data_IF_487945139368
#
_entry.id   IF_487945139368
#
_cell.length_a   1.000
_cell.length_b   1.000
_cell.length_c   1.000
_cell.angle_alpha   90.00
_cell.angle_beta   90.00
_cell.angle_gamma   90.00
#
_symmetry.space_group_name_H-M   'P 1'
#
loop_
_entity.id
_entity.type
_entity.pdbx_description
1 polymer ?
#
# COMPACT_ATOMS: atom_id res chain seq x y z
N UNK A 1 27.31 -60.25 9.78
CA UNK A 1 28.21 -59.08 9.60
C UNK A 1 27.64 -58.23 7.68
N UNK A 2 27.58 -59.32 7.38
CA UNK A 2 27.03 -58.67 6.26
C UNK A 2 25.59 -57.93 6.35
N UNK A 3 24.24 -58.01 7.17
CA UNK A 3 23.77 -57.47 6.91
C UNK A 3 23.41 -55.81 7.56
N UNK A 4 24.35 -55.91 8.60
CA UNK A 4 24.37 -54.22 9.14
C UNK A 4 24.95 -52.97 8.28
N UNK A 5 25.35 -53.33 7.06
CA UNK A 5 26.64 -52.81 6.15
C UNK A 5 25.39 -52.86 5.27
N UNK A 6 24.41 -53.28 4.77
CA UNK A 6 22.99 -53.24 3.55
C UNK A 6 22.17 -52.05 4.29
N UNK A 7 22.04 -52.08 5.79
CA UNK A 7 20.96 -51.41 6.38
C UNK A 7 21.45 -49.97 6.10
N UNK A 8 22.86 -49.84 6.71
CA UNK A 8 23.12 -48.53 6.91
C UNK A 8 23.78 -47.66 5.23
N UNK A 9 24.12 -48.73 4.12
CA UNK A 9 23.80 -47.79 2.64
C UNK A 9 22.76 -47.46 2.29
N UNK A 10 21.33 -48.38 2.62
CA UNK A 10 20.20 -48.07 1.87
C UNK A 10 19.64 -46.54 2.84
N UNK A 11 19.94 -46.48 4.30
CA UNK A 11 19.75 -45.34 4.83
C UNK A 11 20.25 -44.00 4.79
N UNK A 12 21.76 -44.12 4.07
CA UNK A 12 22.56 -43.17 3.79
C UNK A 12 21.92 -42.30 2.07
N UNK A 13 21.75 -43.74 1.16
CA UNK A 13 21.01 -43.33 -0.11
C UNK A 13 19.99 -42.63 0.09
N UNK A 14 18.90 -42.95 1.44
CA UNK A 14 17.56 -42.36 1.07
C UNK A 14 17.48 -40.93 1.63
N UNK A 15 18.46 -40.57 2.41
CA UNK A 15 18.79 -39.56 2.91
C UNK A 15 19.43 -38.54 2.19
N UNK A 16 20.36 -39.24 1.31
CA UNK A 16 20.88 -37.88 0.39
C UNK A 16 20.00 -38.02 -1.37
N UNK A 17 19.18 -38.69 -1.02
CA UNK A 17 17.67 -38.95 -2.51
C UNK A 17 17.43 -37.38 -1.79
N UNK A 18 16.44 -37.85 -0.24
CA UNK A 18 15.26 -36.51 0.27
C UNK A 18 16.31 -35.61 0.63
N UNK A 19 17.85 -34.80 0.44
CA UNK A 19 18.22 -33.58 0.48
C UNK A 19 18.54 -33.16 -0.80
N UNK A 20 18.61 -34.05 -1.75
CA UNK A 20 18.73 -33.59 -3.30
C UNK A 20 17.01 -33.61 -4.18
N UNK A 21 15.68 -33.52 -3.40
CA UNK A 21 15.06 -33.44 -3.54
C UNK A 21 13.99 -32.01 -3.06
N UNK A 22 15.03 -31.91 -1.48
CA UNK A 22 14.69 -30.13 -0.97
C UNK A 22 15.57 -29.71 -1.89
N UNK A 23 16.68 -29.60 -2.45
CA UNK A 23 17.48 -28.70 -2.78
C UNK A 23 17.09 -28.05 -3.99
N UNK A 24 15.94 -28.86 -4.80
CA UNK A 24 15.51 -28.14 -6.24
C UNK A 24 14.16 -27.48 -6.14
N UNK A 25 13.77 -27.33 -4.60
CA UNK A 25 12.78 -26.13 -4.37
C UNK A 25 13.63 -24.93 -4.70
N UNK A 26 13.24 -24.50 -5.82
CA UNK A 26 13.70 -22.96 -6.21
C UNK A 26 12.52 -22.42 -5.48
N UNK A 27 13.55 -21.02 -4.88
CA UNK A 27 12.23 -20.33 -4.34
C UNK A 27 11.41 -19.91 -6.01
N UNK A 28 10.48 -19.74 -5.88
CA UNK A 28 9.49 -19.28 -6.77
C UNK A 28 9.37 -17.88 -6.61
N UNK A 29 10.53 -16.97 -7.09
CA UNK A 29 10.48 -15.78 -7.29
C UNK A 29 9.34 -15.26 -8.04
N UNK A 30 8.19 -15.23 -7.29
CA UNK A 30 6.90 -14.36 -7.78
C UNK A 30 7.69 -12.87 -9.06
N UNK A 31 7.86 -13.29 -10.08
CA UNK A 31 7.61 -12.60 -11.29
C UNK A 31 6.61 -11.74 -11.26
N UNK A 32 6.08 -10.46 -10.77
CA UNK A 32 5.14 -9.61 -10.72
C UNK A 32 5.61 -9.47 -12.63
N UNK A 33 4.49 -10.53 -12.80
CA UNK A 33 4.43 -9.82 -14.46
C UNK A 33 3.91 -8.23 -15.05
N UNK A 34 4.54 -7.81 -15.34
CA UNK A 34 4.12 -6.02 -15.51
C UNK A 34 3.53 -6.17 -16.79
N UNK A 35 2.41 -7.13 -16.99
CA UNK A 35 1.27 -6.55 -17.74
C UNK A 35 0.16 -6.79 -17.35
N UNK A 36 -0.13 -6.97 -15.85
CA UNK A 36 -1.40 -6.86 -15.21
C UNK A 36 -1.62 -5.35 -15.00
N UNK A 37 -2.79 -4.58 -15.44
CA UNK A 37 -3.06 -3.43 -15.00
C UNK A 37 -3.89 -4.10 -13.71
N UNK A 38 -2.94 -3.26 -12.72
CA UNK A 38 -3.50 -3.38 -11.24
C UNK A 38 -4.66 -2.75 -11.25
N UNK A 39 -5.47 -2.51 -11.55
CA UNK A 39 -7.07 -2.50 -10.87
C UNK A 39 -7.34 -2.47 -9.92
N UNK A 40 -7.54 -1.02 -9.23
CA UNK A 40 -8.09 -1.06 -7.88
C UNK A 40 -9.69 -1.38 -7.38
N UNK A 41 -9.86 -3.11 -6.79
CA UNK A 41 -10.83 -3.15 -6.43
C UNK A 41 -11.57 -2.48 -5.88
N UNK A 42 -12.82 -1.86 -5.65
CA UNK A 42 -13.90 -1.19 -4.94
C UNK A 42 -13.93 -1.80 -3.39
N UNK A 43 -13.51 -0.83 -2.43
CA UNK A 43 -13.75 -0.84 -0.80
C UNK A 43 -14.26 -0.01 -0.25
N UNK A 44 -15.09 -0.54 0.72
CA UNK A 44 -15.93 0.12 1.82
C UNK A 44 -14.96 0.63 2.94
N UNK A 45 -15.13 1.84 3.25
CA UNK A 45 -13.99 2.91 4.25
C UNK A 45 -14.71 3.39 5.42
N UNK A 46 -14.57 3.34 6.33
CA UNK A 46 -15.31 4.64 7.27
C UNK A 46 -14.51 5.60 7.78
N UNK A 47 -15.29 6.85 7.21
CA UNK A 47 -14.63 8.50 7.75
C UNK A 47 -14.42 8.56 8.96
N UNK A 48 -13.51 9.20 9.32
CA UNK A 48 -13.34 9.57 11.00
C UNK A 48 -14.47 10.63 11.92
N UNK A 49 -15.55 10.92 11.25
CA UNK A 49 -16.60 11.06 11.33
C UNK A 49 -17.93 10.52 11.56
N UNK A 50 -17.16 9.04 11.23
CA UNK A 50 -17.87 7.83 11.52
C UNK A 50 -19.54 7.41 10.03
N UNK A 51 -19.29 8.56 9.08
CA UNK A 51 -19.70 7.89 7.31
C UNK A 51 -19.41 6.92 6.83
N UNK A 52 -20.00 6.42 6.07
CA UNK A 52 -19.43 5.27 5.10
C UNK A 52 -19.20 5.86 3.56
N UNK A 53 -17.87 5.33 2.83
CA UNK A 53 -17.78 5.62 2.39
C UNK A 53 -17.11 4.86 0.94
N UNK A 54 -17.34 4.24 -0.28
CA UNK A 54 -16.68 3.65 -1.02
C UNK A 54 -15.18 4.28 -2.01
N UNK A 55 -14.17 3.61 -2.13
CA UNK A 55 -13.45 4.09 -3.46
C UNK A 55 -14.22 4.60 -4.21
N UNK A 56 -14.89 4.08 -4.93
CA UNK A 56 -15.59 3.75 -5.64
C UNK A 56 -16.46 5.63 -5.86
N UNK A 57 -16.67 6.32 -5.17
CA UNK A 57 -17.46 7.89 -5.11
C UNK A 57 -16.12 8.65 -5.30
N UNK A 58 -15.07 8.31 -6.18
CA UNK A 58 -13.86 9.25 -6.38
C UNK A 58 -13.74 8.71 -7.99
N UNK A 59 -14.78 7.98 -8.63
CA UNK A 59 -13.89 7.63 -9.82
C UNK A 59 -14.33 8.27 -10.62
N UNK A 60 -13.42 8.39 -11.59
CA UNK A 60 -13.22 9.60 -12.58
C UNK A 60 -12.10 11.07 -12.13
N UNK A 61 -11.84 10.60 -10.95
CA UNK A 61 -10.42 11.36 -10.23
C UNK A 61 -9.18 10.53 -10.39
N UNK A 62 -8.51 11.54 -10.20
CA UNK A 62 -6.54 10.92 -9.67
C UNK A 62 -6.99 11.06 -8.07
N UNK A 63 -6.95 9.62 -7.67
CA UNK A 63 -6.84 9.34 -6.02
C UNK A 63 -5.25 8.92 -5.89
N UNK A 64 -4.74 10.22 -4.51
CA UNK A 64 -3.62 10.10 -4.02
C UNK A 64 -3.78 9.46 -2.51
N UNK A 65 -4.03 8.16 -2.33
CA UNK A 65 -4.10 7.49 -1.10
C UNK A 65 -3.12 7.13 -0.29
N UNK A 66 -3.40 7.91 0.63
CA UNK A 66 -1.59 7.63 1.60
C UNK A 66 -2.36 6.83 2.88
N UNK A 67 -1.56 5.88 3.19
CA UNK A 67 -1.49 5.03 4.45
C UNK A 67 -0.67 5.84 5.54
N UNK A 68 -1.12 5.60 6.93
CA UNK A 68 -0.18 6.33 7.42
C UNK A 68 -0.49 6.50 9.04
N UNK A 69 -0.34 6.90 10.21
CA UNK A 69 -0.37 6.54 11.72
C UNK A 69 -0.01 8.26 12.40
N UNK A 70 -0.56 8.31 13.63
CA UNK A 70 -0.27 9.58 14.34
C UNK A 70 0.92 9.26 15.30
N UNK A 71 1.35 8.23 15.08
CA UNK A 71 2.90 7.73 16.34
C UNK A 71 3.56 7.53 14.70
N UNK A 72 3.57 8.23 13.48
CA UNK A 72 4.44 7.73 12.71
C UNK A 72 5.66 9.02 11.92
N UNK A 73 6.64 9.46 12.91
CA UNK A 73 7.12 10.94 12.57
C UNK A 73 7.45 10.79 11.03
N UNK A 74 7.69 10.40 10.04
CA UNK A 74 7.37 10.87 8.77
C UNK A 74 6.55 11.04 8.19
N UNK A 75 4.89 10.39 8.37
CA UNK A 75 3.62 10.82 7.98
C UNK A 75 3.48 12.09 8.57
N UNK A 76 3.41 12.66 9.63
CA UNK A 76 3.31 13.82 10.10
C UNK A 76 4.20 14.64 9.20
N UNK A 77 5.67 14.76 8.96
CA UNK A 77 5.99 15.63 7.97
C UNK A 77 4.88 15.89 6.75
N UNK A 78 4.63 15.07 5.93
CA UNK A 78 4.53 15.39 4.93
C UNK A 78 2.61 15.68 4.98
N UNK A 79 1.96 15.46 5.89
CA UNK A 79 0.75 15.72 6.50
C UNK A 79 0.49 17.28 5.83
N UNK A 80 1.16 18.39 6.13
CA UNK A 80 1.02 19.73 6.02
C UNK A 80 0.91 20.17 4.33
N UNK A 81 1.89 19.50 3.58
CA UNK A 81 2.27 19.73 2.37
C UNK A 81 0.68 19.22 1.30
N UNK A 82 0.27 18.21 2.17
CA UNK A 82 -1.16 17.32 1.39
C UNK A 82 -2.13 18.03 1.38
N UNK A 83 -2.21 18.66 2.88
CA UNK A 83 -3.29 19.88 3.15
C UNK A 83 -2.97 20.89 1.97
N UNK A 84 -2.17 21.25 1.91
CA UNK A 84 -1.50 22.60 0.86
C UNK A 84 -2.21 22.30 -0.70
N UNK A 85 -1.40 20.78 -1.05
CA UNK A 85 -1.98 20.29 -2.27
C UNK A 85 -3.09 19.91 -2.58
N UNK A 86 -3.91 19.42 -1.64
CA UNK A 86 -5.80 19.26 -1.58
C UNK A 86 -5.96 20.55 -2.09
N UNK A 87 -5.57 21.76 -1.02
CA UNK A 87 -7.41 22.84 -1.28
C UNK A 87 -6.49 23.36 -2.60
N UNK A 88 -4.95 23.25 -3.13
CA UNK A 88 -4.68 23.64 -3.85
C UNK A 88 -5.48 22.59 -5.63
N UNK A 89 -5.44 21.23 -5.39
CA UNK A 89 -5.31 20.69 -6.59
C UNK A 89 -6.84 19.73 -6.75
N UNK A 90 -8.07 20.09 -6.05
CA UNK A 90 -9.63 19.58 -5.92
C UNK A 90 -9.81 20.11 -6.99
N UNK A 91 -9.37 21.18 -7.51
CA UNK A 91 -10.27 21.87 -9.10
C UNK A 91 -9.91 20.89 -10.19
N UNK A 92 -8.94 20.40 -9.99
CA UNK A 92 -8.21 20.11 -11.10
C UNK A 92 -8.28 18.61 -10.82
N UNK A 93 -9.15 17.77 -10.48
CA UNK A 93 -10.15 16.38 -10.44
C UNK A 93 -8.92 15.92 -9.37
N UNK A 94 -7.94 15.97 -8.56
CA UNK A 94 -7.58 15.23 -7.71
C UNK A 94 -7.82 15.43 -6.71
N UNK A 95 -8.32 13.71 -5.79
CA UNK A 95 -8.63 13.89 -4.66
C UNK A 95 -7.40 13.06 -3.87
N UNK A 96 -6.86 13.98 -2.28
CA UNK A 96 -6.37 13.14 -1.69
C UNK A 96 -7.57 12.17 -0.74
N UNK A 97 -6.92 11.17 -0.15
CA UNK A 97 -7.25 10.30 0.69
C UNK A 97 -6.92 9.62 1.70
N UNK A 98 -6.46 10.19 2.91
CA UNK A 98 -5.93 9.42 4.18
C UNK A 98 -6.75 8.04 4.35
N UNK A 99 -5.41 7.04 4.81
CA UNK A 99 -5.94 5.84 5.40
C UNK A 99 -5.03 5.48 6.20
N UNK A 100 -6.02 6.11 7.80
CA UNK A 100 -5.10 6.06 9.44
C UNK A 100 -4.87 4.84 9.98
N UNK A 101 -3.63 4.38 9.82
CA UNK A 101 -3.69 2.67 10.66
C UNK A 101 -3.16 3.18 11.94
N UNK A 102 -4.37 3.81 12.48
CA UNK A 102 -4.06 3.57 13.88
C UNK A 102 -5.50 4.23 14.84
N UNK A 103 -5.51 4.14 16.33
CA UNK A 103 -6.82 4.78 16.92
C UNK A 103 -7.77 5.34 16.49
N UNK A 104 -9.56 5.66 16.35
CA UNK A 104 -9.56 6.57 15.75
C UNK A 104 -9.57 7.55 16.70
N UNK A 105 -9.61 7.91 17.97
CA UNK A 105 -9.90 8.74 18.75
C UNK A 105 -8.68 9.98 18.58
N UNK A 106 -7.58 9.64 18.49
CA UNK A 106 -6.10 10.23 18.35
C UNK A 106 -6.42 10.57 16.71
N UNK A 107 -7.12 9.77 15.66
CA UNK A 107 -6.57 10.22 14.64
C UNK A 107 -8.00 11.64 14.13
N UNK A 108 -8.89 11.04 14.95
CA UNK A 108 -9.99 12.36 15.17
C UNK A 108 -9.41 14.06 15.43
N UNK A 109 -8.87 13.77 16.54
CA UNK A 109 -7.87 14.92 17.50
C UNK A 109 -7.00 15.39 16.37
N UNK A 110 -6.07 14.70 15.71
CA UNK A 110 -4.94 15.15 15.19
C UNK A 110 -6.06 15.75 14.15
N UNK A 111 -6.63 15.08 12.91
CA UNK A 111 -7.20 15.33 11.95
C UNK A 111 -7.89 17.36 12.33
N UNK A 112 -8.45 17.14 13.41
CA UNK A 112 -9.28 18.72 14.12
C UNK A 112 -8.20 19.84 14.22
N UNK A 113 -6.50 19.66 14.90
CA UNK A 113 -5.78 19.96 15.31
C UNK A 113 -4.71 20.57 14.32
N UNK A 114 -5.25 19.71 13.01
CA UNK A 114 -3.80 20.06 11.62
C UNK A 114 -4.70 20.63 10.79
N UNK A 115 -6.03 20.53 10.84
CA UNK A 115 -7.17 21.19 9.88
C UNK A 115 -7.04 19.80 9.13
N UNK A 116 -7.19 18.57 8.78
CA UNK A 116 -6.82 18.00 7.67
C UNK A 116 -8.12 18.35 6.50
N UNK A 117 -8.11 18.46 5.25
CA UNK A 117 -8.92 19.26 4.64
C UNK A 117 -9.55 18.14 3.42
N UNK A 118 -8.95 17.07 3.47
CA UNK A 118 -9.22 15.69 2.76
C UNK A 118 -9.90 14.47 3.84
N UNK A 119 -10.53 13.43 2.90
CA UNK A 119 -11.72 12.12 3.32
C UNK A 119 -10.31 11.73 4.32
N UNK A 120 -9.98 10.96 5.57
CA UNK A 120 -9.42 10.64 6.42
C UNK A 120 -10.60 9.41 7.11
N UNK A 121 -9.62 8.10 6.51
CA UNK A 121 -10.94 6.84 7.34
C UNK A 121 -9.94 5.99 7.75
N UNK A 122 -10.29 5.37 8.95
CA UNK A 122 -9.92 4.66 9.53
C UNK A 122 -10.02 2.96 9.29
N UNK A 123 -8.67 2.93 8.98
CA UNK A 123 -8.14 1.50 8.45
C UNK A 123 -8.20 0.68 9.66
N UNK A 124 -7.82 -1.05 8.87
CA UNK A 124 -8.21 -1.67 9.81
C UNK A 124 -7.38 -3.16 9.15
N UNK A 125 -7.13 -4.04 9.93
CA UNK A 125 -6.29 -5.11 9.39
C UNK A 125 -6.30 -5.71 7.78
N UNK A 126 -7.71 -5.29 7.69
CA UNK A 126 -8.79 -5.57 5.81
C UNK A 126 -7.50 -4.80 5.15
N UNK A 127 -7.56 -3.19 5.72
CA UNK A 127 -6.57 -2.45 4.84
C UNK A 127 -5.40 -2.57 5.44
N UNK A 128 -4.74 -2.64 5.85
CA UNK A 128 -3.56 -3.46 5.85
C UNK A 128 -3.13 -4.42 4.82
N UNK A 129 -4.17 -5.00 4.37
CA UNK A 129 -4.22 -6.09 3.61
C UNK A 129 -4.28 -5.79 1.91
N UNK A 130 -5.12 -4.43 1.97
CA UNK A 130 -5.87 -3.66 1.13
C UNK A 130 -3.83 -3.03 0.84
N UNK A 131 -3.43 -2.15 1.31
CA UNK A 131 -1.78 -1.97 1.40
C UNK A 131 -1.15 -2.42 0.71
N UNK A 132 -0.92 -3.52 1.43
CA UNK A 132 0.23 -5.23 0.67
C UNK A 132 -0.70 -5.50 -0.74
N UNK A 133 -1.38 -5.65 -0.74
CA UNK A 133 -2.18 -5.94 -2.32
C UNK A 133 -2.06 -4.48 -3.26
N UNK A 134 -2.16 -3.21 -2.98
CA UNK A 134 -1.29 -2.43 -3.39
C UNK A 134 0.79 -2.08 -3.83
N UNK A 135 1.23 -2.67 -3.25
CA UNK A 135 2.45 -3.19 -3.08
C UNK A 135 3.13 -2.52 -2.14
N UNK A 136 2.90 -2.48 -0.80
CA UNK A 136 3.71 -1.96 -0.19
C UNK A 136 3.62 -3.48 1.24
N UNK A 137 4.29 -4.25 0.26
CA UNK A 137 4.28 -5.47 1.41
C UNK A 137 5.29 -5.66 2.61
N UNK A 138 6.09 -4.91 2.70
CA UNK A 138 6.78 -5.09 4.10
C UNK A 138 5.79 -4.07 5.00
N UNK A 139 5.22 -3.24 4.35
CA UNK A 139 3.71 -2.56 5.39
C UNK A 139 4.44 -1.22 5.96
N UNK A 140 5.49 -0.73 5.40
CA UNK A 140 6.24 0.38 5.98
C UNK A 140 5.26 1.52 5.71
N UNK A 141 5.26 2.65 6.78
CA UNK A 141 4.59 4.02 6.77
C UNK A 141 5.69 5.08 6.97
N UNK A 142 5.18 6.59 5.97
CA UNK A 142 4.19 5.98 5.38
C UNK A 142 4.50 5.72 4.15
N UNK A 143 2.88 5.14 3.56
CA UNK A 143 2.87 4.69 2.21
C UNK A 143 1.80 5.12 1.12
N UNK A 144 1.64 6.03 -0.16
CA UNK A 144 1.31 6.39 -0.97
C UNK A 144 1.11 5.65 -2.50
N UNK A 145 -0.10 5.40 -2.78
CA UNK A 145 -0.79 5.01 -3.92
C UNK A 145 -1.22 6.22 -5.00
N UNK A 146 -0.92 6.36 -6.26
CA UNK A 146 -1.71 7.50 -6.72
C UNK A 146 -2.32 6.31 -8.05
N UNK A 147 -3.84 6.67 -7.91
CA UNK A 147 -4.70 5.53 -8.85
C UNK A 147 -5.36 7.00 -10.03
N UNK A 148 -5.45 6.45 -11.01
CA UNK A 148 -5.80 7.45 -12.23
C UNK A 148 -7.54 7.17 -12.45
N UNK A 149 -7.79 8.02 -12.98
CA UNK A 149 -9.37 7.60 -13.25
C UNK A 149 -9.96 6.38 -13.21
N UNK A 150 -9.20 5.77 -14.04
CA UNK A 150 -9.54 3.99 -14.91
C UNK A 150 -9.76 3.37 -13.99
N UNK A 151 -9.43 3.54 -12.11
CA UNK A 151 -9.33 3.07 -11.13
C UNK A 151 -7.98 2.21 -11.01
N UNK A 152 -6.46 2.39 -12.10
CA UNK A 152 -5.42 1.71 -12.04
C UNK A 152 -4.23 2.36 -11.23
N UNK A 153 -3.85 1.54 -10.40
CA UNK A 153 -2.45 2.24 -10.13
C UNK A 153 -1.31 2.62 -10.59
N UNK A 154 -0.86 3.88 -11.03
CA UNK A 154 -0.09 4.29 -11.67
C UNK A 154 1.31 4.40 -11.04
N UNK A 155 1.36 4.60 -9.75
CA UNK A 155 2.76 4.87 -9.09
C UNK A 155 2.46 4.08 -8.05
N UNK A 156 3.41 4.17 -7.04
CA UNK A 156 3.88 3.71 -5.79
C UNK A 156 4.71 4.32 -4.80
N UNK A 157 4.43 5.08 -3.79
CA UNK A 157 5.85 5.82 -3.47
C UNK A 157 5.96 4.98 -1.53
N UNK A 158 6.98 4.52 -1.11
CA UNK A 158 7.26 3.63 -0.10
C UNK A 158 8.02 5.13 0.68
N UNK A 159 7.46 5.49 1.86
CA UNK A 159 8.62 6.47 2.41
C UNK A 159 7.83 8.24 2.61
N UNK A 160 8.14 9.07 3.26
CA UNK A 160 7.51 10.88 2.52
C UNK A 160 7.67 10.84 2.10
N UNK A 161 6.62 11.38 0.86
CA UNK A 161 6.20 12.26 -0.32
C UNK A 161 6.47 13.38 -0.45
N UNK A 162 7.05 14.32 -1.57
CA UNK A 162 6.83 15.45 -0.86
C UNK A 162 6.48 15.97 -2.75
N UNK A 163 6.02 17.79 -2.10
CA UNK A 163 4.74 18.34 -3.65
C UNK A 163 5.80 18.06 -4.74
N UNK A 164 7.38 18.14 -4.75
CA UNK A 164 7.80 18.01 -5.62
C UNK A 164 7.99 16.47 -6.80
N UNK A 165 8.02 15.75 -5.89
CA UNK A 165 7.83 13.83 -6.07
C UNK A 165 6.10 14.11 -6.88
N UNK A 166 5.44 14.02 -6.19
CA UNK A 166 3.90 14.61 -6.21
C UNK A 166 3.80 15.24 -8.07
N UNK A 167 4.16 16.54 -8.07
CA UNK A 167 3.93 17.34 -9.29
C UNK A 167 4.93 16.74 -10.55
N UNK A 168 6.08 16.11 -10.06
CA UNK A 168 6.91 15.26 -11.48
C UNK A 168 6.26 14.00 -12.10
N UNK A 169 5.38 13.68 -10.84
CA UNK A 169 4.70 12.23 -10.62
C UNK A 169 3.31 12.47 -11.91
N UNK A 170 2.51 13.22 -11.11
CA UNK A 170 1.12 13.59 -11.98
C UNK A 170 1.67 14.40 -13.58
N UNK A 171 2.65 15.24 -13.83
CA UNK A 171 2.85 15.85 -15.27
C UNK A 171 3.39 14.80 -15.84
N UNK A 172 4.11 13.50 -15.55
CA UNK A 172 4.88 12.16 -16.34
C UNK A 172 3.09 11.76 -17.18
N UNK A 173 2.71 11.57 -16.14
CA UNK A 173 1.19 10.96 -16.58
C UNK A 173 0.11 11.85 -17.16
N UNK A 174 0.56 13.25 -17.31
CA UNK A 174 -0.13 14.29 -18.35
C UNK A 174 -1.61 14.33 -17.49
N UNK A 175 -1.28 14.12 -15.98
CA UNK A 175 -2.48 13.89 -14.97
C UNK A 175 -2.09 15.80 -14.22
N UNK A 176 -1.38 16.61 -14.69
CA UNK A 176 -1.20 17.79 -13.53
C UNK A 176 -2.49 18.81 -15.07
N UNK A 177 -3.29 19.40 -14.26
CA UNK A 177 -4.30 20.02 -14.60
C UNK A 177 -3.83 21.39 -14.32
#
# INVERSE_FOLDING_TARGET
MKHKYIITALTIIAISVICYATSQVKPQSSQINTTGVNTVEDFRMVVIDGNERNLSDWKGKIIILNFWATWCPPCLREIPAMIKMQAKWQQNNVQFIGMSLDDPDKVKQFAQEKGLNYPNFLGTAFHIAISRDLGNETGILPYTVIINPDFKVIYTHSGEITETVLKKTLKKFDLSG
#
